data_IF_240845671197
#
_entry.id   IF_240845671197
#
_cell.length_a   1.000
_cell.length_b   1.000
_cell.length_c   1.000
_cell.angle_alpha   90.00
_cell.angle_beta   90.00
_cell.angle_gamma   90.00
#
_symmetry.space_group_name_H-M   'P 1'
#
loop_
_entity.id
_entity.type
_entity.pdbx_description
1 polymer ?
#
# COMPACT_ATOMS: atom_id res chain seq x y z
N UNK A 1 9.09 -27.86 3.49
CA UNK A 1 9.34 -27.31 4.18
C UNK A 1 10.76 -25.94 3.27
N UNK A 2 11.66 -26.18 2.80
CA UNK A 2 12.06 -25.12 2.10
C UNK A 2 11.72 -24.43 1.31
N UNK A 3 10.36 -25.32 0.44
CA UNK A 3 9.77 -24.90 -0.98
C UNK A 3 9.20 -24.13 -0.30
N UNK A 4 8.56 -24.19 0.72
CA UNK A 4 7.35 -23.17 1.62
C UNK A 4 8.27 -21.71 1.41
N UNK A 5 9.33 -21.85 2.15
CA UNK A 5 10.39 -20.65 2.81
C UNK A 5 10.66 -19.86 1.57
N UNK A 6 10.76 -20.51 0.11
CA UNK A 6 11.63 -19.87 -1.07
C UNK A 6 10.24 -19.42 -1.57
N UNK A 7 8.84 -19.82 -1.30
CA UNK A 7 8.01 -19.30 -1.96
C UNK A 7 7.12 -17.98 -1.34
N UNK A 8 7.41 -17.83 -0.11
CA UNK A 8 7.36 -16.48 0.95
C UNK A 8 8.22 -15.45 0.69
N UNK A 9 9.71 -16.30 -0.02
CA UNK A 9 10.75 -14.82 -0.42
C UNK A 9 10.18 -14.44 -1.00
N UNK A 10 9.88 -15.77 -2.03
CA UNK A 10 9.37 -14.72 -3.79
C UNK A 10 8.07 -13.76 -3.43
N UNK A 11 7.40 -14.36 -2.91
CA UNK A 11 6.54 -13.55 -2.56
C UNK A 11 6.36 -11.75 -1.77
N UNK A 12 7.13 -12.15 -1.05
CA UNK A 12 7.68 -11.27 -0.43
C UNK A 12 8.71 -10.20 -1.11
N UNK A 13 9.53 -10.52 -1.86
CA UNK A 13 10.13 -9.64 -2.78
C UNK A 13 9.20 -9.14 -4.05
N UNK A 14 8.23 -9.61 -4.51
CA UNK A 14 7.44 -8.89 -6.60
C UNK A 14 6.50 -8.40 -4.70
N UNK A 15 5.76 -8.40 -3.63
CA UNK A 15 5.09 -7.02 -2.78
C UNK A 15 6.04 -6.13 -2.50
N UNK A 16 7.13 -5.71 -2.06
CA UNK A 16 7.88 -5.29 -1.62
C UNK A 16 8.78 -4.12 -3.21
N UNK A 17 8.60 -4.68 -4.30
CA UNK A 17 8.28 -4.38 -5.72
C UNK A 17 7.47 -3.26 -5.90
N UNK A 18 6.28 -4.09 -5.60
CA UNK A 18 5.32 -3.20 -5.89
C UNK A 18 5.08 -2.06 -5.24
N UNK A 19 5.37 -2.30 -3.75
CA UNK A 19 5.20 -0.80 -2.50
C UNK A 19 6.52 -0.05 -3.31
N UNK A 20 7.63 -0.76 -3.90
CA UNK A 20 8.79 0.64 -4.94
C UNK A 20 8.99 1.24 -5.77
N UNK A 21 7.18 1.05 -6.22
CA UNK A 21 6.82 1.53 -7.25
C UNK A 21 6.28 3.15 -6.85
N UNK A 22 5.74 3.09 -5.70
CA UNK A 22 4.73 4.65 -5.27
C UNK A 22 5.86 5.44 -5.08
N UNK A 23 5.04 6.55 -5.18
CA UNK A 23 6.12 7.75 -4.84
C UNK A 23 6.05 8.44 -3.75
N UNK A 24 6.93 9.16 -3.06
CA UNK A 24 6.85 9.42 -1.69
C UNK A 24 5.16 9.88 -1.20
N UNK A 25 4.79 10.57 -1.76
CA UNK A 25 3.21 11.03 -1.48
C UNK A 25 2.45 10.03 -1.62
N UNK A 26 2.46 8.99 -2.40
CA UNK A 26 1.86 7.77 -2.80
C UNK A 26 2.23 7.21 -0.87
N UNK A 27 3.14 6.81 -1.18
CA UNK A 27 3.60 6.52 0.69
C UNK A 27 3.37 6.49 1.39
N UNK A 28 3.20 8.13 1.68
CA UNK A 28 2.21 8.27 2.92
C UNK A 28 1.10 8.42 3.31
N UNK A 29 0.84 8.14 1.72
CA UNK A 29 -1.40 8.53 1.93
C UNK A 29 -1.66 6.75 2.13
N UNK A 30 -0.45 5.80 1.08
CA UNK A 30 -0.61 4.03 2.29
C UNK A 30 -0.36 4.20 3.65
N UNK A 31 0.22 4.48 4.38
CA UNK A 31 0.60 4.71 5.12
C UNK A 31 -0.45 5.08 6.45
N UNK A 32 -1.08 5.79 6.31
CA UNK A 32 -2.52 6.82 6.51
C UNK A 32 -3.82 5.60 6.21
N UNK A 33 -3.84 4.88 5.43
CA UNK A 33 -4.43 3.95 5.25
C UNK A 33 -4.19 2.62 5.86
N UNK A 34 -3.08 1.85 5.66
CA UNK A 34 -2.70 1.44 6.71
C UNK A 34 -3.60 1.34 8.68
N UNK A 35 -3.15 2.45 8.55
CA UNK A 35 -3.50 2.98 10.07
C UNK A 35 -5.45 3.49 10.12
N UNK A 36 -6.40 3.22 9.30
CA UNK A 36 -7.28 3.18 8.98
C UNK A 36 -8.14 4.44 9.14
N UNK A 37 -7.23 5.28 8.64
CA UNK A 37 -7.76 6.89 8.38
C UNK A 37 -9.00 7.21 7.32
N UNK A 38 -9.91 8.01 7.44
CA UNK A 38 -10.46 8.56 6.30
C UNK A 38 -10.10 9.47 5.22
N UNK A 39 -10.35 9.41 4.15
CA UNK A 39 -9.83 10.29 3.11
C UNK A 39 -9.93 11.97 3.84
N UNK A 40 -10.93 12.19 4.30
CA UNK A 40 -10.49 13.56 5.02
C UNK A 40 -9.95 13.56 5.68
N UNK A 41 -9.37 13.17 6.79
CA UNK A 41 -8.62 12.89 7.29
C UNK A 41 -7.15 13.26 7.02
N UNK A 42 -6.63 12.29 5.74
CA UNK A 42 -5.83 12.09 5.29
C UNK A 42 -5.26 13.60 4.17
N UNK A 43 -6.71 14.16 3.75
CA UNK A 43 -6.30 15.41 3.59
C UNK A 43 -6.02 16.42 4.28
N UNK A 44 -6.57 16.10 5.36
CA UNK A 44 -5.88 17.36 6.41
C UNK A 44 -4.95 17.06 7.12
N UNK A 45 -4.57 15.43 7.19
CA UNK A 45 -3.25 15.10 7.37
C UNK A 45 -1.64 15.81 6.55
N UNK A 46 -2.25 15.52 5.05
CA UNK A 46 -1.58 16.35 4.26
C UNK A 46 -1.11 17.39 3.56
N UNK A 47 -2.47 17.98 3.67
CA UNK A 47 -2.81 19.22 3.81
C UNK A 47 -3.24 19.11 2.01
N UNK A 48 -3.60 18.45 1.84
CA UNK A 48 -4.28 18.47 0.12
C UNK A 48 -5.49 18.10 0.17
N UNK A 49 -6.56 18.34 -0.96
CA UNK A 49 -7.49 18.16 -1.20
C UNK A 49 -7.93 16.47 -1.53
N UNK A 50 -9.04 16.43 -0.59
CA UNK A 50 -9.55 14.93 -0.87
C UNK A 50 -9.75 14.02 -1.92
N UNK A 51 -10.44 14.60 -3.08
CA UNK A 51 -10.39 14.88 -4.76
C UNK A 51 -8.69 14.40 -4.49
N UNK A 52 -7.79 14.52 -4.21
CA UNK A 52 -6.32 14.14 -4.63
C UNK A 52 -5.52 13.34 -3.83
N UNK A 53 -6.50 13.19 -2.67
CA UNK A 53 -6.13 11.72 -1.67
C UNK A 53 -7.20 10.63 -2.91
N UNK A 54 -8.26 10.54 -3.55
CA UNK A 54 -8.73 9.57 -4.26
C UNK A 54 -7.89 8.95 -5.18
N UNK A 55 -7.26 10.41 -5.61
CA UNK A 55 -6.36 9.77 -7.52
C UNK A 55 -5.15 9.35 -6.42
N UNK A 56 -4.50 9.55 -5.58
CA UNK A 56 -3.29 8.69 -5.05
C UNK A 56 -4.06 7.33 -4.82
N UNK A 57 -5.15 7.30 -3.67
CA UNK A 57 -5.45 5.65 -3.81
C UNK A 57 -6.06 5.38 -4.73
N UNK A 58 -6.23 6.23 -5.54
CA UNK A 58 -6.28 5.01 -7.98
C UNK A 58 -5.54 4.48 -7.67
N UNK A 59 -4.20 5.36 -7.75
CA UNK A 59 -2.62 5.21 -8.15
C UNK A 59 -1.83 4.32 -7.52
N UNK A 60 -2.37 4.31 -6.26
CA UNK A 60 -1.60 2.69 -5.41
C UNK A 60 -2.46 1.75 -5.60
N UNK A 61 -3.85 1.78 -5.33
CA UNK A 61 -3.81 0.61 -5.80
C UNK A 61 -4.18 -0.04 -6.95
N UNK A 62 -3.35 0.61 -8.84
CA UNK A 62 -3.06 0.16 -9.63
C UNK A 62 -1.76 -0.57 -10.03
N UNK A 63 -1.29 0.72 -8.62
CA UNK A 63 0.53 -0.05 -9.17
C UNK A 63 0.74 -1.07 -7.87
N UNK A 64 0.06 -1.47 -7.25
CA UNK A 64 0.03 -2.79 -5.70
C UNK A 64 -1.01 -3.70 -6.64
N UNK A 65 -1.94 -3.83 -7.87
CA UNK A 65 -2.62 -4.48 -8.68
C UNK A 65 -3.63 -4.96 -8.05
N UNK A 66 -4.10 -4.10 -6.77
CA UNK A 66 -5.33 -4.08 -5.71
C UNK A 66 -6.17 -4.08 -6.11
N UNK A 67 -7.41 -4.85 -6.03
CA UNK A 67 -8.82 -4.37 -6.36
C UNK A 67 -9.80 -3.57 -5.23
N UNK A 68 -9.16 -4.12 -4.51
CA UNK A 68 -9.84 -3.58 -2.96
C UNK A 68 -8.68 -3.02 -2.10
N UNK A 69 -9.01 -2.51 -0.87
CA UNK A 69 -8.64 -2.14 0.11
C UNK A 69 -7.98 -3.39 1.02
N UNK A 70 -8.80 -4.62 1.14
CA UNK A 70 -7.89 -6.07 1.61
C UNK A 70 -6.82 -6.80 1.02
N UNK A 71 -6.90 -6.25 -0.76
CA UNK A 71 -5.75 -6.76 -1.50
C UNK A 71 -4.75 -5.77 -0.88
N UNK A 72 -5.54 -4.49 -1.07
CA UNK A 72 -3.85 -3.92 -0.43
C UNK A 72 -3.04 -4.09 0.54
N UNK A 73 -4.12 -4.36 1.65
CA UNK A 73 -3.19 -4.70 2.97
C UNK A 73 -2.76 -6.28 2.92
N UNK A 74 -3.28 -7.02 1.86
CA UNK A 74 -2.23 -8.38 2.07
C UNK A 74 -1.37 -7.95 1.04
N UNK A 75 -0.92 -6.86 0.30
CA UNK A 75 0.32 -6.69 -0.25
C UNK A 75 1.32 -6.33 0.97
N UNK A 76 0.79 -5.61 1.35
CA UNK A 76 1.38 -4.39 2.70
C UNK A 76 1.89 -5.77 3.82
N UNK A 77 0.69 -6.31 3.88
CA UNK A 77 1.05 -7.52 5.23
C UNK A 77 2.33 -8.85 4.44
N UNK A 78 2.46 -8.82 3.66
CA UNK A 78 3.14 -9.28 3.05
C UNK A 78 4.99 -9.19 2.64
N UNK A 79 4.93 -7.80 3.52
CA UNK A 79 6.63 -7.37 2.96
C UNK A 79 6.62 -6.58 4.81
N UNK A 80 7.69 -6.59 4.15
CA UNK A 80 8.24 -6.19 6.49
C UNK A 80 7.88 -4.80 6.84
N UNK A 81 7.17 -4.18 6.23
CA UNK A 81 6.58 -2.93 6.93
C UNK A 81 5.11 -3.55 7.90
N UNK A 82 5.19 -4.34 8.21
CA UNK A 82 4.07 -5.12 9.46
C UNK A 82 4.50 -6.05 10.12
N UNK A 83 6.31 -6.36 10.15
CA UNK A 83 6.97 -7.38 10.64
C UNK A 83 7.59 -6.89 11.85
#
# INVERSE_FOLDING_TARGET
EARERHMEKERRSLNEALLAKLTPREQQVLERIIHGRLNKQIADDLGISIKTVEAHRASIMDKTNSGTVADLMRVVMGTKLLH
#
